data_IF_417944329671
#
_entry.id   IF_417944329671
#
_cell.length_a   1.000
_cell.length_b   1.000
_cell.length_c   1.000
_cell.angle_alpha   90.00
_cell.angle_beta   90.00
_cell.angle_gamma   90.00
#
_symmetry.space_group_name_H-M   'P 1'
#
loop_
_entity.id
_entity.type
_entity.pdbx_description
1 polymer ?
#
# COMPACT_ATOMS: atom_id res chain seq x y z
N UNK A 1 18.24 -8.71 8.92
CA UNK A 1 18.47 -7.88 7.50
C UNK A 1 17.69 -6.71 7.19
N UNK A 2 18.27 -5.27 6.71
CA UNK A 2 17.48 -4.34 6.60
C UNK A 2 16.95 -4.71 5.05
N UNK A 3 15.56 -4.06 5.49
CA UNK A 3 14.77 -4.41 4.83
C UNK A 3 14.49 -3.04 3.01
N UNK A 4 14.92 -2.03 2.98
CA UNK A 4 15.56 -1.08 2.16
C UNK A 4 15.08 0.34 2.59
N UNK A 5 14.86 1.36 1.91
CA UNK A 5 13.83 2.28 1.89
C UNK A 5 13.06 2.29 0.23
N UNK A 6 11.92 2.85 0.99
CA UNK A 6 10.60 2.66 0.07
C UNK A 6 10.02 4.80 0.35
N UNK A 7 9.83 5.00 -0.74
CA UNK A 7 8.97 6.70 -0.81
C UNK A 7 7.91 5.86 -1.09
N UNK A 8 6.78 6.53 -0.51
CA UNK A 8 5.38 6.71 -1.17
C UNK A 8 4.85 7.94 -0.91
N UNK A 9 4.78 8.56 -2.89
CA UNK A 9 4.22 9.75 -3.25
C UNK A 9 3.17 9.64 -3.02
N UNK A 10 1.80 10.67 -2.77
CA UNK A 10 0.73 11.09 -3.02
C UNK A 10 0.68 11.83 -4.28
N UNK A 11 0.04 11.81 -5.05
CA UNK A 11 -0.19 13.35 -5.92
C UNK A 11 -1.70 13.16 -6.42
N UNK A 12 -2.51 14.01 -5.68
CA UNK A 12 -4.21 13.37 -5.83
C UNK A 12 -4.78 12.00 -5.91
N UNK A 13 -4.13 11.13 -5.17
CA UNK A 13 -4.59 9.89 -5.17
C UNK A 13 -3.67 9.15 -5.60
N UNK A 14 -3.16 9.67 -6.65
CA UNK A 14 -1.93 8.72 -7.58
C UNK A 14 -0.72 8.74 -6.87
N UNK A 15 -0.33 6.63 -6.54
CA UNK A 15 0.70 6.67 -5.89
C UNK A 15 1.82 6.31 -7.40
N UNK A 16 3.48 6.69 -6.81
CA UNK A 16 4.30 6.51 -7.04
C UNK A 16 4.58 5.01 -6.55
N UNK A 17 4.58 3.45 -7.52
CA UNK A 17 5.38 2.05 -6.52
C UNK A 17 6.87 2.66 -6.47
N UNK A 18 7.20 1.83 -5.66
CA UNK A 18 8.68 1.54 -5.12
C UNK A 18 9.74 1.46 -6.81
N UNK A 19 10.67 1.63 -7.01
CA UNK A 19 11.55 1.40 -8.11
C UNK A 19 12.11 0.11 -7.84
N UNK A 20 11.73 -0.37 -7.28
CA UNK A 20 11.86 -2.38 -7.38
C UNK A 20 11.37 -3.03 -5.97
N UNK A 21 11.10 -4.47 -5.56
CA UNK A 21 10.28 -5.08 -4.74
C UNK A 21 10.97 -4.90 -3.32
N UNK A 22 10.69 -4.73 -2.31
CA UNK A 22 10.96 -4.32 -1.17
C UNK A 22 10.95 -6.24 -0.41
N UNK A 23 12.62 -5.65 0.05
CA UNK A 23 12.97 -6.96 0.95
C UNK A 23 12.44 -7.00 2.11
N UNK A 24 12.20 -8.71 2.74
CA UNK A 24 11.54 -8.66 3.99
C UNK A 24 12.86 -8.09 4.76
N UNK A 25 12.49 -7.01 5.87
CA UNK A 25 13.38 -6.65 6.82
C UNK A 25 13.03 -5.14 7.32
N UNK A 26 13.77 -4.86 7.94
CA UNK A 26 13.10 -3.66 8.75
C UNK A 26 14.09 -2.59 7.56
N UNK A 27 12.62 -2.22 6.81
CA UNK A 27 12.53 -1.13 5.89
C UNK A 27 11.87 0.02 6.48
N UNK A 28 12.29 1.34 5.91
CA UNK A 28 12.00 2.45 6.13
C UNK A 28 11.13 2.61 4.96
N UNK A 29 10.06 3.26 5.32
CA UNK A 29 9.03 3.52 4.77
C UNK A 29 8.83 5.48 4.69
N UNK A 30 9.25 6.67 3.60
CA UNK A 30 8.75 7.79 3.99
C UNK A 30 7.50 8.00 3.06
N UNK A 31 6.80 8.78 3.52
CA UNK A 31 5.48 9.20 3.11
C UNK A 31 5.49 10.23 2.12
N UNK A 32 5.52 11.01 1.07
CA UNK A 32 5.06 12.18 0.89
C UNK A 32 3.88 13.05 0.23
N UNK A 33 3.44 13.38 0.97
CA UNK A 33 1.86 14.05 0.12
C UNK A 33 2.05 14.99 -0.14
N UNK A 34 2.14 15.09 -1.93
CA UNK A 34 2.76 16.19 -3.18
C UNK A 34 0.76 16.58 -3.47
N UNK A 35 0.13 16.13 -3.16
CA UNK A 35 -1.48 16.58 -3.17
C UNK A 35 -1.64 18.17 -2.55
N UNK A 36 -2.99 18.41 -3.61
CA UNK A 36 -3.63 20.26 -2.56
C UNK A 36 -4.22 19.72 -1.81
N UNK A 37 -4.27 18.43 -1.19
CA UNK A 37 -5.41 17.97 0.10
C UNK A 37 -4.66 17.25 1.12
N UNK A 38 -5.30 17.09 1.98
CA UNK A 38 -4.72 16.12 3.22
C UNK A 38 -4.83 14.20 2.80
N UNK A 39 -3.75 13.74 2.60
CA UNK A 39 -3.46 12.67 1.89
C UNK A 39 -3.69 11.45 3.09
N UNK A 40 -4.54 10.26 2.95
CA UNK A 40 -4.23 9.23 4.02
C UNK A 40 -3.54 8.41 3.46
N UNK A 41 -2.52 7.64 3.84
CA UNK A 41 -1.66 6.20 3.23
C UNK A 41 -2.14 5.25 3.89
N UNK A 42 -3.01 4.25 3.27
CA UNK A 42 -3.28 3.19 4.09
C UNK A 42 -2.52 2.08 3.49
N UNK A 43 -1.82 1.41 4.40
CA UNK A 43 -0.35 0.27 3.52
C UNK A 43 -1.46 -0.82 4.23
N UNK A 44 -1.89 -2.07 3.30
CA UNK A 44 -2.61 -3.26 3.96
C UNK A 44 -1.30 -4.71 3.53
N UNK A 45 -1.74 -5.62 4.54
CA UNK A 45 -0.79 -6.44 4.21
C UNK A 45 -1.71 -7.79 3.74
N UNK A 46 -1.70 -8.00 2.48
CA UNK A 46 -2.75 -9.31 2.31
C UNK A 46 -2.09 -10.91 3.19
N UNK A 47 -3.65 -11.21 3.05
CA UNK A 47 -3.71 -12.75 3.54
C UNK A 47 -2.93 -13.88 2.36
N UNK A 48 -1.98 -15.20 2.72
CA UNK A 48 -1.45 -16.11 1.50
C UNK A 48 -2.59 -16.46 1.19
N UNK A 49 -2.42 -16.17 -0.44
CA UNK A 49 -3.04 -16.99 -1.51
C UNK A 49 -4.41 -15.56 -2.09
N UNK A 50 -4.34 -14.12 -0.92
CA UNK A 50 -5.38 -13.16 -2.04
C UNK A 50 -4.66 -12.22 -2.44
N UNK A 51 -4.99 -11.66 -3.54
CA UNK A 51 -4.93 -10.86 -4.54
C UNK A 51 -5.17 -9.21 -4.19
N UNK A 52 -3.98 -8.27 -4.62
CA UNK A 52 -4.60 -7.23 -4.89
C UNK A 52 -6.01 -6.82 -5.57
N UNK A 53 -6.11 -7.18 -6.93
CA UNK A 53 -7.59 -7.26 -6.72
C UNK A 53 -8.54 -7.39 -5.92
N UNK A 54 -8.52 -8.59 -5.45
CA UNK A 54 -9.41 -8.83 -4.06
C UNK A 54 -9.73 -7.31 -3.41
N UNK A 55 -8.28 -7.08 -2.81
CA UNK A 55 -8.07 -5.65 -2.20
C UNK A 55 -9.06 -4.21 -2.82
N UNK A 56 -8.26 -3.95 -3.66
CA UNK A 56 -9.40 -3.13 -4.80
C UNK A 56 -10.52 -3.22 -4.90
N UNK A 57 -10.91 -4.44 -5.01
CA UNK A 57 -12.44 -4.96 -5.16
C UNK A 57 -13.33 -3.88 -3.99
N UNK A 58 -12.81 -4.66 -2.80
CA UNK A 58 -13.17 -4.80 -1.30
C UNK A 58 -12.80 -3.26 -1.28
N UNK A 59 -11.92 -2.51 -1.51
CA UNK A 59 -11.83 -0.82 -1.28
C UNK A 59 -12.90 -0.15 -2.06
N UNK A 60 -12.98 -0.82 -3.59
CA UNK A 60 -14.53 0.13 -4.15
C UNK A 60 -15.61 -0.39 -3.68
N UNK A 61 -15.72 -1.24 -3.27
CA UNK A 61 -17.14 -1.86 -2.61
C UNK A 61 -17.42 -0.86 -1.19
N UNK A 62 -16.68 -0.52 -0.38
CA UNK A 62 -16.36 -0.22 1.11
C UNK A 62 -16.69 1.29 0.42
N UNK A 63 -15.80 2.19 -0.15
CA UNK A 63 -16.78 3.36 -0.68
C UNK A 63 -18.08 3.61 -1.20
N UNK A 64 -18.32 2.75 -1.73
CA UNK A 64 -19.82 2.83 -2.46
C UNK A 64 -20.85 2.65 -1.42
N UNK A 65 -20.35 1.49 -0.39
CA UNK A 65 -21.26 1.20 0.92
C UNK A 65 -21.65 2.72 1.70
N UNK A 66 -20.28 3.19 2.03
CA UNK A 66 -20.38 4.69 2.45
C UNK A 66 -20.90 5.52 2.47
N UNK A 67 -20.95 5.44 0.54
CA UNK A 67 -21.72 6.90 0.38
C UNK A 67 -23.40 6.42 1.10
N UNK A 68 -23.58 5.25 0.96
CA UNK A 68 -24.98 4.72 1.25
C UNK A 68 -25.03 4.79 3.12
N UNK A 69 -24.37 4.88 3.90
CA UNK A 69 -24.35 5.30 5.36
C UNK A 69 -23.82 3.37 5.98
N UNK A 70 -23.16 2.92 4.77
CA UNK A 70 -23.16 1.12 5.17
C UNK A 70 -21.70 0.99 5.38
N UNK A 71 -21.19 0.70 6.33
CA UNK A 71 -19.86 0.40 6.89
C UNK A 71 -19.68 -0.90 6.89
N UNK A 72 -19.22 -1.57 5.36
CA UNK A 72 -18.38 -3.26 5.26
C UNK A 72 -17.14 -3.80 6.22
N UNK A 73 -16.47 -2.33 7.21
CA UNK A 73 -15.45 -2.79 8.02
C UNK A 73 -14.55 -3.15 7.69
N UNK A 74 -13.53 -3.79 8.24
CA UNK A 74 -12.07 -3.73 7.65
C UNK A 74 -12.20 -5.16 6.51
N UNK A 75 -11.02 -4.99 5.57
CA UNK A 75 -11.45 -6.44 4.60
C UNK A 75 -10.96 -7.55 5.77
N UNK A 76 -11.94 -8.24 5.49
CA UNK A 76 -11.04 -10.08 6.33
C UNK A 76 -10.25 -11.05 5.48
N UNK A 77 -9.06 -10.41 5.12
CA UNK A 77 -8.25 -11.48 4.18
C UNK A 77 -7.06 -9.91 3.84
N UNK A 78 -6.64 -9.11 4.90
CA UNK A 78 -6.12 -7.98 5.03
C UNK A 78 -5.42 -7.50 6.22
N UNK A 79 -4.84 -7.19 6.54
CA UNK A 79 -4.73 -5.86 7.51
C UNK A 79 -3.63 -5.14 7.76
N UNK A 80 -4.84 -4.30 8.09
CA UNK A 80 -3.90 -2.52 8.18
C UNK A 80 -1.96 -3.06 8.93
N UNK A 81 -1.38 -2.35 8.16
CA UNK A 81 0.04 -2.31 8.29
C UNK A 81 0.43 -0.81 9.43
N UNK A 82 -0.48 0.49 8.40
CA UNK A 82 0.15 1.32 8.83
C UNK A 82 -0.91 2.74 8.04
N UNK A 83 -0.64 3.73 8.59
CA UNK A 83 -2.04 4.93 8.12
C UNK A 83 -1.57 6.27 8.32
N UNK A 84 -0.58 6.89 8.31
CA UNK A 84 -0.10 8.10 8.50
C UNK A 84 -1.15 9.06 7.22
N UNK A 85 -1.83 9.96 8.23
CA UNK A 85 -2.52 11.09 6.98
C UNK A 85 -1.55 12.25 7.11
N UNK A 86 -1.01 13.13 6.10
CA UNK A 86 -0.31 13.97 6.04
C UNK A 86 -1.39 15.05 5.60
N UNK A 87 -0.68 16.59 5.96
CA UNK A 87 -1.01 17.69 5.43
C UNK A 87 -0.59 17.80 3.98
N UNK A 88 -1.20 18.70 3.23
CA UNK A 88 -0.53 19.23 1.86
C UNK A 88 1.19 19.64 1.57
N UNK A 89 1.75 18.84 1.01
CA UNK A 89 2.92 18.94 1.28
C UNK A 89 3.92 18.22 2.61
N UNK A 90 3.29 17.14 3.16
CA UNK A 90 3.63 16.69 4.26
C UNK A 90 4.59 15.71 3.59
N UNK A 91 5.83 15.32 5.23
CA UNK A 91 6.77 14.34 4.89
C UNK A 91 7.04 13.47 6.19
N UNK A 92 6.62 12.04 6.06
CA UNK A 92 7.13 11.11 7.46
C UNK A 92 7.93 10.30 6.55
N UNK A 93 8.26 9.58 7.71
CA UNK A 93 8.84 8.67 7.84
C UNK A 93 9.06 7.58 8.87
N UNK A 94 8.91 6.00 8.88
CA UNK A 94 7.94 5.55 9.24
C UNK A 94 8.97 3.62 9.53
N UNK A 95 9.57 3.32 10.38
CA UNK A 95 10.09 1.71 10.60
C UNK A 95 9.46 0.67 10.35
N UNK A 96 9.41 0.29 9.38
CA UNK A 96 8.04 -1.48 9.21
C UNK A 96 8.68 -2.34 9.58
N UNK A 97 8.51 -3.35 10.46
CA UNK A 97 9.06 -4.71 9.80
C UNK A 97 8.22 -5.42 8.93
N UNK A 98 8.70 -5.66 7.81
CA UNK A 98 8.14 -6.15 6.59
C UNK A 98 8.57 -7.68 6.42
N UNK A 99 7.52 -8.61 6.13
CA UNK A 99 7.59 -9.55 5.60
C UNK A 99 7.50 -10.18 4.23
N UNK A 100 7.52 -11.56 3.72
CA UNK A 100 7.21 -11.88 2.48
C UNK A 100 5.34 -11.95 2.56
N UNK A 101 4.89 -10.99 1.97
CA UNK A 101 3.71 -10.99 1.77
C UNK A 101 3.39 -9.55 0.62
N UNK A 102 2.10 -9.79 -0.09
CA UNK A 102 1.81 -8.65 -1.36
C UNK A 102 1.43 -7.64 -0.28
N UNK A 103 2.04 -6.16 -0.19
CA UNK A 103 0.93 -5.53 0.12
C UNK A 103 0.55 -4.16 -0.86
N UNK A 104 -0.81 -3.78 -0.21
CA UNK A 104 -1.71 -2.81 -1.14
C UNK A 104 -1.56 -1.46 -0.19
N UNK A 105 -1.36 -0.33 -0.99
CA UNK A 105 -1.53 1.23 -0.64
C UNK A 105 -3.23 1.65 -1.59
N UNK A 106 -3.41 2.16 -0.04
CA UNK A 106 -5.05 3.45 -0.44
C UNK A 106 -4.80 4.10 -0.09
N UNK A 107 -5.33 5.38 -1.19
CA UNK A 107 -5.48 6.71 -0.62
C UNK A 107 -7.11 6.79 -0.04
N UNK A 108 -7.17 7.01 1.40
CA UNK A 108 -8.50 7.50 1.93
C UNK A 108 -8.44 8.51 2.19
N UNK A 109 -8.55 9.58 1.29
CA UNK A 109 -8.58 11.06 2.47
C UNK A 109 -10.49 11.03 2.41
N UNK A 110 -10.33 12.08 3.53
CA UNK A 110 -11.57 12.57 4.24
C UNK A 110 -12.46 13.50 3.66
N UNK A 111 -12.21 13.72 2.43
CA UNK A 111 -12.97 14.90 1.46
C UNK A 111 -13.49 14.19 0.45
N UNK A 112 -14.38 15.22 -0.26
CA UNK A 112 -15.46 14.56 -1.59
C UNK A 112 -14.42 13.90 -2.51
N UNK A 113 -13.51 14.08 -2.71
CA UNK A 113 -12.44 14.18 -4.25
C UNK A 113 -11.86 12.54 -3.51
N UNK A 114 -11.32 12.35 -2.65
CA UNK A 114 -11.26 10.94 -2.48
C UNK A 114 -12.49 9.75 -2.00
N UNK A 115 -13.81 10.20 -1.92
CA UNK A 115 -14.62 9.66 -2.25
C UNK A 115 -15.18 9.27 -3.48
N UNK A 116 -14.34 10.00 -4.45
CA UNK A 116 -14.50 10.06 -6.22
C UNK A 116 -13.20 9.31 -7.03
N UNK A 117 -12.33 9.27 -6.00
CA UNK A 117 -11.02 8.64 -6.63
C UNK A 117 -10.42 7.54 -5.69
N UNK A 118 -10.75 6.70 -5.18
CA UNK A 118 -10.36 5.83 -3.94
C UNK A 118 -9.46 4.77 -5.21
N UNK A 119 -8.06 5.02 -5.13
CA UNK A 119 -7.29 5.21 -5.90
C UNK A 119 -6.42 3.66 -5.18
N UNK A 120 -6.81 2.14 -5.40
CA UNK A 120 -5.46 1.54 -4.79
C UNK A 120 -4.58 1.35 -5.40
N UNK A 121 -2.89 1.66 -5.00
CA UNK A 121 -2.05 0.82 -5.89
C UNK A 121 -1.10 -0.29 -5.73
N UNK A 122 -1.15 -1.03 -6.24
CA UNK A 122 -0.56 -2.54 -5.66
C UNK A 122 1.12 -2.04 -5.41
N UNK A 123 2.02 -2.58 -4.41
CA UNK A 123 3.42 -2.89 -4.08
C UNK A 123 3.52 -4.33 -3.59
N UNK A 124 4.02 -5.00 -4.58
CA UNK A 124 4.42 -6.27 -4.25
C UNK A 124 6.04 -6.28 -3.56
N UNK A 125 5.97 -6.62 -2.13
CA UNK A 125 7.13 -6.61 -1.05
C UNK A 125 7.60 -8.38 -1.87
N UNK A 126 8.02 -8.23 -2.44
CA UNK A 126 8.82 -9.68 -3.45
C UNK A 126 9.83 -10.27 -3.19
N UNK A 127 10.37 -11.31 -2.33
CA UNK A 127 11.71 -11.62 -2.21
C UNK A 127 12.22 -12.01 -3.33
N UNK A 128 13.69 -11.35 -3.93
CA UNK A 128 14.48 -11.41 -4.65
C UNK A 128 15.46 -13.15 -4.17
N UNK A 129 14.70 -14.14 -4.32
CA UNK A 129 15.31 -15.81 -4.11
C UNK A 129 16.07 -15.72 -5.26
N UNK A 130 17.58 -14.98 -4.81
CA UNK A 130 18.94 -15.35 -5.44
C UNK A 130 18.86 -16.90 -5.00
N UNK A 131 19.83 -17.99 -5.93
CA UNK A 131 19.53 -17.63 -7.52
C UNK A 131 18.88 -18.52 -7.98
N UNK A 132 18.24 -18.83 -9.10
CA UNK A 132 17.72 -19.79 -9.89
C UNK A 132 18.90 -20.43 -10.80
N UNK A 133 19.85 -21.33 -9.95
CA UNK A 133 20.36 -22.45 -10.80
C UNK A 133 19.35 -23.33 -11.87
N UNK A 134 19.30 -23.11 -12.81
CA UNK A 134 18.49 -24.30 -13.63
C UNK A 134 19.64 -24.99 -14.72
N UNK A 135 19.98 -25.99 -14.68
CA UNK A 135 20.70 -26.84 -15.52
C UNK A 135 22.05 -26.61 -16.43
N UNK A 136 23.18 -26.89 -16.35
CA UNK A 136 23.70 -28.59 -16.33
C UNK A 136 24.63 -28.82 -16.29
N UNK A 137 24.48 -30.08 -16.25
CA UNK A 137 25.78 -30.75 -15.84
C UNK A 137 27.11 -31.08 -17.11
N UNK A 138 28.32 -30.98 -16.30
CA UNK A 138 29.69 -31.60 -17.15
C UNK A 138 30.47 -30.43 -17.82
#
# INVERSE_FOLDING_TARGET
MPGGTVSLTDSDCEFEPPAGPIKPGLTEITFVNRSSARGGFHIWRLDAGHTFAELAAFIAEHLEGAERGVDTGPPPFAHQVTGPTLEPGGTDTWQLMTIEAVYGVACLAPNETARRHGMTREFVATYAAGPIVVGGSE
#
